data_IF_854001033824
#
_entry.id   IF_854001033824
#
_cell.length_a   1.000
_cell.length_b   1.000
_cell.length_c   1.000
_cell.angle_alpha   90.00
_cell.angle_beta   90.00
_cell.angle_gamma   90.00
#
_symmetry.space_group_name_H-M   'P 1'
#
loop_
_entity.id
_entity.type
_entity.pdbx_description
1 polymer ?
#
# COMPACT_ATOMS: atom_id res chain seq x y z
N UNK A 1 1.67 -12.47 10.87
CA UNK A 1 2.14 -13.24 9.46
C UNK A 1 1.61 -12.48 8.44
N UNK A 2 0.65 -11.49 7.93
CA UNK A 2 0.81 -10.71 6.98
C UNK A 2 2.32 -9.70 6.95
N UNK A 3 2.45 -9.16 7.93
CA UNK A 3 3.41 -7.72 7.97
C UNK A 3 4.79 -8.91 8.05
N UNK A 4 4.85 -10.34 8.25
CA UNK A 4 6.23 -11.25 8.41
C UNK A 4 6.23 -11.23 6.81
N UNK A 5 5.36 -11.63 6.26
CA UNK A 5 4.78 -11.93 4.53
C UNK A 5 5.33 -9.92 3.61
N UNK A 6 5.41 -9.84 4.32
CA UNK A 6 5.80 -8.14 4.05
C UNK A 6 7.46 -8.39 4.43
N UNK A 7 7.62 -8.49 5.19
CA UNK A 7 9.47 -7.86 6.34
C UNK A 7 10.10 -8.98 4.71
N UNK A 8 9.20 -9.72 4.55
CA UNK A 8 10.43 -11.22 4.11
C UNK A 8 10.64 -10.38 2.15
N UNK A 9 9.66 -10.04 1.68
CA UNK A 9 9.57 -9.50 0.53
C UNK A 9 10.40 -8.18 0.10
N UNK A 10 10.39 -7.59 0.85
CA UNK A 10 10.91 -5.87 1.26
C UNK A 10 12.43 -6.38 1.78
N UNK A 11 12.55 -7.65 2.15
CA UNK A 11 14.19 -8.03 2.29
C UNK A 11 14.75 -8.91 1.10
N UNK A 12 14.04 -9.35 0.71
CA UNK A 12 14.21 -9.79 -0.94
C UNK A 12 14.69 -8.59 -1.99
N UNK A 13 13.76 -7.54 -1.62
CA UNK A 13 13.62 -6.24 -2.82
C UNK A 13 14.89 -5.46 -2.35
N UNK A 14 15.20 -5.30 -0.98
CA UNK A 14 16.58 -4.64 -0.37
C UNK A 14 17.53 -5.61 -1.15
N UNK A 15 17.80 -6.76 -1.18
CA UNK A 15 19.20 -7.65 -1.58
C UNK A 15 19.19 -7.37 -3.14
N UNK A 16 18.35 -7.14 -3.79
CA UNK A 16 18.32 -6.94 -5.25
C UNK A 16 18.39 -5.27 -5.49
N UNK A 17 18.85 -4.52 -4.76
CA UNK A 17 19.52 -3.14 -4.72
C UNK A 17 18.35 -2.54 -4.18
N UNK A 18 17.28 -2.35 -3.91
CA UNK A 18 16.53 -1.51 -3.55
C UNK A 18 16.65 -0.07 -2.45
N UNK A 19 17.04 1.03 -2.91
CA UNK A 19 17.24 1.91 -1.93
C UNK A 19 18.64 2.23 -2.10
N UNK A 20 19.16 1.80 -3.40
CA UNK A 20 20.71 2.55 -3.92
C UNK A 20 20.21 3.72 -4.96
N UNK A 21 21.14 4.19 -4.98
CA UNK A 21 21.21 5.70 -6.07
C UNK A 21 21.01 4.76 -7.66
N UNK A 22 20.10 4.62 -8.56
CA UNK A 22 19.78 4.60 -9.71
C UNK A 22 20.87 4.22 -10.84
N UNK A 23 22.39 5.52 -10.35
CA UNK A 23 23.01 5.52 -11.13
C UNK A 23 24.27 4.20 -10.52
N UNK A 24 24.22 3.82 -9.48
CA UNK A 24 25.11 2.74 -9.00
C UNK A 24 24.90 1.26 -9.23
N UNK A 25 23.72 1.32 -10.12
CA UNK A 25 23.30 -0.22 -10.05
C UNK A 25 24.16 -1.20 -11.08
N UNK A 26 25.01 -2.10 -11.68
CA UNK A 26 25.32 -2.06 -12.39
C UNK A 26 24.62 -3.10 -12.93
N UNK A 27 23.43 -3.68 -12.74
CA UNK A 27 22.47 -4.66 -13.67
C UNK A 27 20.81 -4.24 -13.11
N UNK A 28 20.14 -3.03 -14.47
CA UNK A 28 19.02 -2.88 -14.06
C UNK A 28 18.02 -3.78 -14.17
N UNK A 29 17.64 -4.94 -14.87
CA UNK A 29 17.15 -6.16 -14.18
C UNK A 29 16.80 -6.42 -12.89
N UNK A 30 17.85 -6.21 -11.85
CA UNK A 30 17.66 -6.87 -10.58
C UNK A 30 16.93 -5.61 -10.18
N UNK A 31 17.31 -4.12 -10.33
CA UNK A 31 16.68 -3.16 -9.85
C UNK A 31 15.10 -3.25 -10.07
N UNK A 32 14.63 -3.82 -11.35
CA UNK A 32 13.13 -3.98 -11.87
C UNK A 32 12.69 -4.78 -11.05
N UNK A 33 13.31 -6.06 -10.56
CA UNK A 33 12.38 -6.98 -9.90
C UNK A 33 12.78 -6.81 -8.20
N UNK A 34 13.76 -5.87 -8.04
CA UNK A 34 13.69 -5.10 -6.57
C UNK A 34 12.17 -4.14 -6.15
N UNK A 35 12.25 -3.71 -6.84
CA UNK A 35 10.38 -2.48 -7.87
C UNK A 35 9.39 -3.07 -7.20
N UNK A 36 9.74 -4.21 -8.26
CA UNK A 36 8.13 -5.49 -8.28
C UNK A 36 7.78 -5.75 -7.02
N UNK A 37 8.60 -6.55 -5.92
CA UNK A 37 9.03 -7.02 -5.09
C UNK A 37 8.36 -6.03 -4.03
N UNK A 38 9.44 -4.55 -3.55
CA UNK A 38 8.35 -3.79 -2.81
C UNK A 38 7.02 -3.21 -3.14
N UNK A 39 6.83 -3.40 -4.29
CA UNK A 39 5.45 -2.54 -4.79
C UNK A 39 4.15 -3.83 -4.10
N UNK A 40 4.57 -5.30 -4.35
CA UNK A 40 3.58 -6.52 -3.87
C UNK A 40 3.71 -6.50 -2.26
N UNK A 41 4.97 -6.15 -1.75
CA UNK A 41 4.68 -5.58 -0.56
C UNK A 41 4.32 -5.02 0.28
N UNK A 42 4.63 -3.99 -0.20
CA UNK A 42 3.12 -2.65 0.19
C UNK A 42 1.94 -3.39 0.25
N UNK A 43 1.70 -4.07 -0.48
CA UNK A 43 0.32 -4.68 -0.97
C UNK A 43 -0.50 -5.20 -0.13
N UNK A 44 0.49 -5.60 0.71
CA UNK A 44 0.41 -6.88 1.57
C UNK A 44 0.38 -6.38 3.24
N UNK A 45 1.17 -5.31 3.37
CA UNK A 45 0.98 -4.26 4.74
C UNK A 45 -0.20 -3.15 4.71
N UNK A 46 -0.51 -2.78 3.63
CA UNK A 46 -1.68 -2.44 3.42
C UNK A 46 -2.74 -3.25 4.05
N UNK A 47 -3.20 -4.72 3.66
CA UNK A 47 -4.32 -5.57 3.68
C UNK A 47 -4.01 -5.86 4.88
N UNK A 48 -2.30 -5.52 5.30
CA UNK A 48 -2.23 -6.17 7.22
C UNK A 48 -2.73 -5.07 7.99
N UNK A 49 -2.63 -3.99 7.81
CA UNK A 49 -3.08 -2.69 8.50
C UNK A 49 -4.70 -2.45 8.02
N UNK A 50 -5.40 -2.87 7.28
CA UNK A 50 -6.50 -3.07 6.89
C UNK A 50 -7.21 -3.88 7.64
N UNK A 51 -6.69 -5.27 8.17
CA UNK A 51 -7.69 -6.33 8.81
C UNK A 51 -6.96 -5.37 10.71
N UNK A 52 -5.87 -4.96 11.10
CA UNK A 52 -5.62 -4.88 12.48
C UNK A 52 -6.83 -4.07 12.78
N UNK A 53 -7.26 -2.72 11.67
CA UNK A 53 -8.03 -2.00 12.16
C UNK A 53 -9.53 -2.43 12.20
N UNK A 54 -9.65 -3.88 11.40
CA UNK A 54 -10.86 -4.12 11.46
C UNK A 54 -11.02 -5.05 12.72
N UNK A 55 -10.10 -5.71 13.52
CA UNK A 55 -9.95 -6.22 14.58
C UNK A 55 -10.39 -5.49 15.56
N UNK A 56 -9.71 -4.23 15.41
CA UNK A 56 -10.24 -3.01 16.71
C UNK A 56 -11.39 -2.37 17.05
N UNK A 57 -12.38 -2.10 15.47
CA UNK A 57 -13.61 -2.02 15.39
C UNK A 57 -14.14 -3.05 16.04
N UNK A 58 -14.00 -4.23 15.33
CA UNK A 58 -14.69 -5.47 16.10
C UNK A 58 -14.78 -5.28 17.81
N UNK A 59 -13.48 -5.17 18.60
CA UNK A 59 -13.79 -5.01 19.38
C UNK A 59 -14.10 -4.03 20.43
N UNK A 60 -14.09 -3.02 19.27
CA UNK A 60 -14.79 -1.49 20.08
C UNK A 60 -16.39 -1.79 20.12
N UNK A 61 -17.05 -2.51 19.17
CA UNK A 61 -18.04 -2.88 18.90
C UNK A 61 -18.93 -3.35 19.91
N UNK A 62 -18.33 -4.75 20.33
CA UNK A 62 -18.66 -5.44 22.11
C UNK A 62 -18.29 -4.41 22.57
N UNK A 63 -17.52 -3.59 23.23
CA UNK A 63 -17.68 -2.89 24.55
C UNK A 63 -18.73 -1.62 24.68
N UNK A 64 -19.24 -1.17 23.13
CA UNK A 64 -20.39 0.30 23.06
C UNK A 64 -21.58 -0.74 23.50
N UNK A 65 -22.07 0.03 24.62
CA UNK A 65 -23.51 -0.27 24.79
C UNK A 65 -24.17 1.11 23.85
N UNK A 66 -24.24 1.89 23.82
CA UNK A 66 -24.69 3.03 22.99
C UNK A 66 -24.92 2.61 21.49
N UNK A 67 -26.15 2.41 21.12
CA UNK A 67 -26.35 2.26 19.58
C UNK A 67 -26.40 3.26 18.75
N UNK A 68 -25.81 4.22 19.20
CA UNK A 68 -25.46 5.60 18.08
C UNK A 68 -24.42 5.46 17.73
N UNK A 69 -23.13 4.83 18.92
CA UNK A 69 -21.75 4.72 18.42
C UNK A 69 -21.49 3.55 17.93
N UNK A 70 -22.62 2.32 17.45
CA UNK A 70 -22.53 1.14 16.80
C UNK A 70 -23.04 1.71 15.31
N UNK A 71 -23.48 2.66 15.21
CA UNK A 71 -24.17 3.41 13.49
C UNK A 71 -22.39 3.97 13.20
N UNK A 72 -21.73 4.52 13.76
CA UNK A 72 -21.02 5.20 13.43
C UNK A 72 -19.34 4.32 13.24
N UNK A 73 -19.38 3.64 14.01
CA UNK A 73 -18.46 2.53 13.74
C UNK A 73 -18.67 1.50 12.68
N UNK A 74 -19.72 1.38 12.33
CA UNK A 74 -20.02 0.85 11.01
C UNK A 74 -19.37 1.33 10.15
N UNK A 75 -20.33 2.33 9.91
CA UNK A 75 -19.58 3.67 8.92
C UNK A 75 -18.17 3.94 8.76
N UNK A 76 -17.73 3.93 9.95
CA UNK A 76 -16.03 3.97 9.84
C UNK A 76 -15.63 3.05 9.35
N UNK A 77 -15.32 1.92 9.63
CA UNK A 77 -15.13 0.34 9.42
C UNK A 77 -15.39 -0.25 7.75
N UNK A 78 -16.46 0.62 7.26
CA UNK A 78 -16.91 0.72 5.56
C UNK A 78 -16.58 1.57 4.47
N UNK A 79 -15.92 2.64 5.44
CA UNK A 79 -15.36 3.73 4.70
C UNK A 79 -13.94 3.50 4.72
N UNK A 80 -13.66 3.29 5.63
CA UNK A 80 -11.85 2.30 5.35
C UNK A 80 -11.73 1.46 4.53
N UNK A 81 -12.59 0.07 4.48
CA UNK A 81 -12.34 -1.04 3.90
C UNK A 81 -12.64 -0.56 2.36
N UNK A 82 -13.27 0.62 1.88
CA UNK A 82 -13.92 1.20 0.54
C UNK A 82 -12.54 2.13 0.31
N UNK A 83 -11.95 2.87 1.15
CA UNK A 83 -10.88 3.69 1.06
C UNK A 83 -9.44 2.61 0.42
N UNK A 84 -8.99 1.64 1.73
CA UNK A 84 -8.01 0.74 1.19
C UNK A 84 -8.14 -0.07 -0.07
N UNK A 85 -9.38 -0.45 -0.36
CA UNK A 85 -9.41 -1.18 -1.90
C UNK A 85 -9.35 0.23 -2.74
N UNK A 86 -9.70 1.05 -2.85
CA UNK A 86 -9.66 2.11 -4.22
C UNK A 86 -8.06 2.65 -4.14
N UNK A 87 -7.05 2.74 -3.13
CA UNK A 87 -5.67 3.02 -3.43
C UNK A 87 -5.15 1.57 -3.56
N UNK A 88 -5.25 -0.04 -3.41
CA UNK A 88 -4.89 -0.88 -4.12
C UNK A 88 -5.44 -0.61 -5.49
N UNK A 89 -6.35 -0.28 -5.96
CA UNK A 89 -6.64 -0.28 -7.26
C UNK A 89 -6.03 0.56 -8.19
N UNK A 90 -6.01 1.83 -7.56
CA UNK A 90 -5.40 2.76 -8.15
C UNK A 90 -3.87 2.97 -7.80
N UNK A 91 -3.04 2.65 -7.32
CA UNK A 91 -1.38 1.83 -7.42
C UNK A 91 -1.36 0.91 -8.32
N UNK A 92 -2.32 -0.09 -8.31
CA UNK A 92 -1.47 -1.12 -9.67
C UNK A 92 -2.28 -0.21 -10.85
N UNK A 93 -3.57 0.52 -11.33
CA UNK A 93 -3.55 1.13 -12.41
C UNK A 93 -3.37 2.83 -12.23
N UNK A 94 -1.92 2.82 -12.35
CA UNK A 94 -1.49 4.36 -12.35
C UNK A 94 -1.00 4.67 -13.21
N UNK A 95 0.09 3.45 -14.32
CA UNK A 95 0.44 3.41 -14.98
C UNK A 95 -0.15 2.91 -16.35
N UNK A 96 -0.15 3.08 -17.47
CA UNK A 96 -0.43 2.03 -18.53
C UNK A 96 0.49 1.84 -19.98
N UNK A 97 1.59 0.83 -19.64
CA UNK A 97 0.98 -0.57 -19.07
C UNK A 97 1.58 -0.50 -17.36
N UNK A 98 0.68 -1.10 -16.58
CA UNK A 98 1.08 -1.42 -15.37
C UNK A 98 2.62 -1.67 -15.41
N UNK A 99 3.14 -2.54 -16.22
CA UNK A 99 4.85 -2.69 -15.92
C UNK A 99 5.68 -1.90 -16.15
N UNK A 100 5.00 -0.47 -16.48
CA UNK A 100 5.74 0.85 -16.79
C UNK A 100 6.15 1.13 -14.97
N UNK A 101 5.47 0.66 -14.34
CA UNK A 101 5.74 1.13 -13.06
C UNK A 101 7.09 0.34 -12.57
N UNK A 102 7.43 -0.93 -12.99
CA UNK A 102 8.71 -1.24 -12.34
C UNK A 102 9.44 -1.30 -13.21
N UNK A 103 9.34 -0.88 -14.64
CA UNK A 103 9.93 -0.91 -15.98
C UNK A 103 10.14 -0.03 -16.62
N UNK A 104 10.73 1.11 -16.02
CA UNK A 104 10.73 2.42 -16.79
C UNK A 104 11.62 2.34 -18.29
N UNK A 105 11.77 1.61 -18.47
CA UNK A 105 12.36 0.77 -20.01
C UNK A 105 11.74 1.14 -21.03
N UNK A 106 10.10 0.87 -20.70
CA UNK A 106 9.43 0.19 -21.82
C UNK A 106 8.55 1.58 -22.81
N UNK A 107 9.10 2.13 -23.47
CA UNK A 107 8.87 2.78 -24.73
C UNK A 107 7.20 3.07 -24.67
N UNK A 108 6.93 4.25 -24.57
CA UNK A 108 5.45 4.91 -24.23
C UNK A 108 4.65 4.78 -23.34
N UNK A 109 5.23 4.07 -22.16
CA UNK A 109 4.62 4.10 -20.76
C UNK A 109 4.36 5.52 -20.24
N UNK A 110 2.89 5.87 -20.32
CA UNK A 110 2.46 6.79 -19.10
C UNK A 110 2.22 6.93 -17.85
N UNK A 111 2.06 7.09 -16.92
CA UNK A 111 1.47 7.60 -15.56
C UNK A 111 0.87 8.51 -15.65
N UNK A 112 -0.40 8.25 -15.68
CA UNK A 112 -1.85 9.49 -15.66
C UNK A 112 -2.06 9.68 -14.18
N UNK A 113 -1.07 9.06 -12.63
CA UNK A 113 -1.51 9.41 -11.63
C UNK A 113 -0.53 9.87 -11.15
N UNK A 114 -0.13 10.89 -10.72
CA UNK A 114 0.77 10.73 -9.03
C UNK A 114 0.99 9.79 -7.67
N UNK A 115 1.60 8.99 -7.76
CA UNK A 115 1.43 8.11 -6.50
C UNK A 115 1.23 9.06 -4.99
N UNK A 116 1.82 10.37 -5.30
CA UNK A 116 2.26 11.26 -3.73
C UNK A 116 0.63 11.60 -3.33
N UNK A 117 -0.20 11.91 -4.30
CA UNK A 117 -1.43 12.32 -3.40
C UNK A 117 -2.24 11.04 -2.29
N UNK A 118 -1.98 9.39 -3.55
CA UNK A 118 -2.60 8.47 -2.55
C UNK A 118 -1.98 8.03 -1.09
N UNK A 119 -0.92 8.54 -1.03
CA UNK A 119 -0.17 8.53 0.18
C UNK A 119 -0.08 9.59 1.12
N UNK A 120 -0.78 10.33 1.21
CA UNK A 120 -1.24 11.36 1.37
C UNK A 120 -2.93 11.31 2.01
N UNK A 121 -3.56 10.92 1.31
CA UNK A 121 -4.80 10.17 1.51
C UNK A 121 -5.18 9.19 2.21
N UNK A 122 -4.19 8.39 2.49
CA UNK A 122 -3.87 7.16 3.10
C UNK A 122 -3.29 7.61 4.51
N UNK A 123 -3.16 8.44 5.05
CA UNK A 123 -2.18 8.81 5.45
C UNK A 123 -3.45 9.82 6.57
N UNK A 124 -4.44 11.08 6.13
CA UNK A 124 -5.21 11.40 6.24
C UNK A 124 -6.86 10.74 7.00
N UNK A 125 -6.82 9.51 6.16
CA UNK A 125 -7.94 8.43 6.69
C UNK A 125 -7.77 7.39 7.84
N UNK A 126 -6.42 7.49 7.93
CA UNK A 126 -5.20 6.49 9.29
C UNK A 126 -5.32 7.24 10.38
N UNK A 127 -5.43 8.79 10.32
CA UNK A 127 -4.89 9.89 11.43
C UNK A 127 -3.38 9.90 11.93
N UNK A 128 -2.31 9.12 11.32
CA UNK A 128 -1.12 9.36 11.34
C UNK A 128 -0.68 10.37 10.79
N UNK A 129 0.16 11.42 11.44
CA UNK A 129 0.37 12.48 11.54
C UNK A 129 1.56 12.28 10.70
N UNK A 130 1.74 12.04 9.33
CA UNK A 130 2.84 11.90 8.42
C UNK A 130 3.33 13.61 8.40
N UNK A 131 5.16 13.55 8.62
CA UNK A 131 5.94 13.99 9.51
C UNK A 131 6.95 13.49 8.04
#
# INVERSE_FOLDING_TARGET
VLLLCYTIMTTIAAQNGFGQNMLDIADVEDLVKAILFEAIGQTFAVVGMAVAKWSLGLFLLRLVTQTWHKVVIWITMGSLMAASISVCFVFWLQCSPPAYLYDRRIPGGYCYINATPVYFTLCSMCGIRCA
#
